data_IF_047422719093
#
_entry.id   IF_047422719093
#
_cell.length_a   1.000
_cell.length_b   1.000
_cell.length_c   1.000
_cell.angle_alpha   90.00
_cell.angle_beta   90.00
_cell.angle_gamma   90.00
#
_symmetry.space_group_name_H-M   'P 1'
#
loop_
_entity.id
_entity.type
_entity.pdbx_description
1 polymer ?
#
# COMPACT_ATOMS: atom_id res chain seq x y z
N UNK A 1 -14.64 3.54 -10.28
CA UNK A 1 -13.59 3.77 -10.15
C UNK A 1 -12.81 3.71 -8.51
N UNK A 2 -12.31 2.67 -7.98
CA UNK A 2 -12.17 2.24 -6.52
C UNK A 2 -10.06 2.96 -6.48
N UNK A 3 -9.05 2.66 -7.04
CA UNK A 3 -8.23 2.07 -7.08
C UNK A 3 -7.22 3.20 -6.83
N UNK A 4 -7.11 4.70 -7.86
CA UNK A 4 -6.43 5.87 -7.53
C UNK A 4 -6.93 6.23 -6.38
N UNK A 5 -8.00 6.01 -5.28
CA UNK A 5 -8.12 6.61 -4.17
C UNK A 5 -7.29 6.04 -3.12
N UNK A 6 -6.77 4.49 -3.63
CA UNK A 6 -6.16 3.85 -2.88
C UNK A 6 -4.58 4.49 -3.11
N UNK A 7 -4.32 4.61 -3.94
CA UNK A 7 -3.06 4.85 -4.13
C UNK A 7 -2.40 6.38 -3.97
N UNK A 8 -3.54 6.94 -3.91
CA UNK A 8 -3.47 8.70 -3.35
C UNK A 8 -3.47 8.43 -1.59
N UNK A 9 -3.78 7.43 -0.79
CA UNK A 9 -3.89 7.39 0.86
C UNK A 9 -2.59 7.00 1.06
N UNK A 10 -2.12 6.21 0.25
CA UNK A 10 -0.53 5.79 0.17
C UNK A 10 0.44 6.89 0.50
N UNK A 11 0.17 7.68 -0.83
CA UNK A 11 1.31 8.67 -0.57
C UNK A 11 1.13 10.03 0.07
N UNK A 12 -0.60 10.36 0.54
CA UNK A 12 -0.33 11.04 1.74
C UNK A 12 0.43 10.44 2.74
N UNK A 13 -0.04 9.41 3.24
CA UNK A 13 0.60 9.12 4.43
C UNK A 13 1.97 8.62 4.71
N UNK A 14 2.47 8.81 3.81
CA UNK A 14 3.90 8.85 3.96
C UNK A 14 4.51 9.92 3.94
N UNK A 15 4.01 10.93 3.15
CA UNK A 15 3.98 12.10 3.18
C UNK A 15 4.07 12.48 4.68
N UNK A 16 3.24 12.68 5.00
CA UNK A 16 2.69 12.37 6.37
C UNK A 16 3.63 12.43 7.72
N UNK A 17 3.69 10.90 7.51
CA UNK A 17 4.88 10.05 7.89
C UNK A 17 6.33 10.66 7.99
N UNK A 18 6.97 11.35 6.79
CA UNK A 18 7.96 11.99 7.01
C UNK A 18 8.08 13.07 7.66
N UNK A 19 7.17 13.84 7.43
CA UNK A 19 7.23 15.62 7.88
C UNK A 19 7.05 15.20 9.29
N UNK A 20 6.20 14.05 10.18
CA UNK A 20 6.55 13.40 11.54
C UNK A 20 7.87 13.29 11.89
N UNK A 21 8.24 12.45 11.11
CA UNK A 21 9.47 12.50 11.75
C UNK A 21 10.82 13.51 11.44
N UNK A 22 10.41 14.13 10.66
CA UNK A 22 11.25 15.75 10.70
C UNK A 22 11.24 16.34 11.63
N UNK A 23 10.16 16.48 12.59
CA UNK A 23 9.34 17.29 13.70
C UNK A 23 10.56 16.26 14.55
N UNK A 24 10.24 14.82 14.68
CA UNK A 24 10.83 14.37 16.20
C UNK A 24 12.29 14.56 15.55
N UNK A 25 12.87 14.52 14.85
CA UNK A 25 14.28 14.43 14.54
C UNK A 25 14.70 16.44 14.81
N UNK A 26 13.95 17.17 15.16
CA UNK A 26 14.12 18.96 15.34
C UNK A 26 14.71 19.10 17.13
N UNK A 27 13.89 17.75 17.77
CA UNK A 27 14.59 17.67 19.24
C UNK A 27 13.78 18.56 19.81
N UNK A 28 12.81 20.19 19.42
CA UNK A 28 12.27 20.41 20.55
C UNK A 28 10.87 20.22 21.27
N UNK A 29 10.59 19.15 21.35
CA UNK A 29 9.13 18.29 21.78
C UNK A 29 9.16 18.28 23.06
N UNK A 30 8.14 18.60 23.39
CA UNK A 30 8.35 17.89 25.14
C UNK A 30 7.75 16.29 24.56
N UNK A 31 7.99 15.50 26.25
CA UNK A 31 7.13 14.16 25.86
C UNK A 31 5.93 13.70 25.70
N UNK A 32 5.02 14.37 26.25
CA UNK A 32 3.82 14.53 25.83
C UNK A 32 3.34 14.62 24.42
N UNK A 33 4.37 15.21 23.79
CA UNK A 33 4.16 16.03 22.02
C UNK A 33 5.18 14.64 21.95
N UNK A 34 6.11 14.22 21.75
CA UNK A 34 7.07 12.98 21.39
C UNK A 34 6.10 11.64 21.73
N UNK A 35 4.98 11.25 22.69
CA UNK A 35 4.06 10.11 22.64
C UNK A 35 3.04 10.43 22.08
N UNK A 36 2.49 11.61 21.50
CA UNK A 36 1.42 11.86 20.29
C UNK A 36 1.84 11.67 19.05
N UNK A 37 3.16 12.86 18.75
CA UNK A 37 3.69 12.10 17.80
C UNK A 37 4.19 10.41 17.32
N UNK A 38 4.18 9.92 17.77
CA UNK A 38 4.98 8.33 17.87
C UNK A 38 3.39 7.79 17.87
N UNK A 39 2.76 7.58 18.38
CA UNK A 39 1.09 7.37 18.02
C UNK A 39 0.46 7.21 17.04
N UNK A 40 0.83 8.64 16.26
CA UNK A 40 0.14 8.96 14.89
C UNK A 40 1.00 8.36 13.82
N UNK A 41 2.46 8.48 13.73
CA UNK A 41 3.59 7.74 13.50
C UNK A 41 2.90 6.22 13.16
N UNK A 42 2.86 5.53 14.50
CA UNK A 42 2.60 3.91 14.19
C UNK A 42 0.77 3.82 13.30
N UNK A 43 0.10 4.76 13.05
CA UNK A 43 -1.09 4.63 12.73
C UNK A 43 -0.90 4.56 11.28
N UNK A 44 0.18 6.30 11.17
CA UNK A 44 0.66 6.24 9.08
C UNK A 44 1.36 5.17 8.51
N UNK A 45 2.02 4.07 9.54
CA UNK A 45 2.84 3.00 9.27
C UNK A 45 1.68 1.75 8.90
N UNK A 46 0.85 1.82 10.19
CA UNK A 46 0.08 0.48 9.49
C UNK A 46 -1.16 1.10 8.25
N UNK A 47 -1.29 2.09 8.13
CA UNK A 47 -2.29 2.11 7.16
C UNK A 47 -1.32 2.58 5.00
N UNK A 48 -0.03 2.84 5.65
CA UNK A 48 1.14 2.38 4.59
C UNK A 48 1.05 1.13 3.80
N UNK A 49 1.07 0.29 5.10
CA UNK A 49 1.17 -1.52 4.93
C UNK A 49 0.09 -1.64 4.63
N UNK A 50 -1.06 -1.64 4.78
CA UNK A 50 -2.24 -1.69 4.25
C UNK A 50 -2.53 -1.62 2.76
N UNK A 51 -2.33 -0.55 2.52
CA UNK A 51 -2.26 -0.23 1.26
C UNK A 51 -1.23 -0.83 0.47
N UNK A 52 -0.04 -1.08 0.77
CA UNK A 52 1.04 -1.97 -0.11
C UNK A 52 0.23 -3.80 0.11
N UNK A 53 0.02 -4.23 1.48
CA UNK A 53 -0.76 -5.53 0.97
C UNK A 53 -2.02 -5.40 0.15
N UNK A 54 -2.44 -4.85 0.17
CA UNK A 54 -3.60 -4.70 -0.98
C UNK A 54 -2.85 -4.14 -2.16
N UNK A 55 -2.22 -3.67 -2.52
CA UNK A 55 -1.43 -3.65 -3.87
C UNK A 55 -1.13 -4.98 -4.33
N UNK A 56 -0.27 -5.62 -3.83
CA UNK A 56 0.43 -6.72 -3.99
C UNK A 56 -0.70 -7.99 -4.07
N UNK A 57 -1.49 -7.81 -3.10
CA UNK A 57 -2.83 -8.52 -3.71
C UNK A 57 -3.75 -8.65 -4.78
N UNK A 58 -4.15 -7.41 -5.70
CA UNK A 58 -4.24 -7.24 -6.66
C UNK A 58 -3.11 -7.59 -8.13
N UNK A 59 -1.50 -7.58 -7.54
CA UNK A 59 -0.87 -7.77 -8.45
C UNK A 59 -0.44 -9.21 -8.92
N UNK A 60 -1.57 -9.98 -7.79
CA UNK A 60 -1.10 -11.59 -7.64
C UNK A 60 -2.57 -12.28 -8.21
N UNK A 61 -3.48 -11.18 -8.06
CA UNK A 61 -4.66 -11.59 -8.82
C UNK A 61 -4.47 -11.04 -10.41
N UNK A 62 -3.98 -10.38 -10.67
CA UNK A 62 -3.49 -9.92 -12.41
C UNK A 62 -2.45 -10.84 -13.14
N UNK A 63 -1.78 -11.24 -12.34
CA UNK A 63 -0.58 -12.46 -12.70
C UNK A 63 -1.51 -13.81 -12.91
N UNK A 64 -1.97 -13.85 -11.89
CA UNK A 64 -2.99 -15.32 -11.65
C UNK A 64 -3.81 -15.30 -12.97
N UNK A 65 -4.72 -14.12 -13.77
CA UNK A 65 -5.33 -14.41 -14.54
C UNK A 65 -4.74 -14.22 -15.98
N UNK A 66 -3.70 -13.90 -15.67
CA UNK A 66 -2.72 -13.63 -16.95
C UNK A 66 -2.12 -14.87 -17.29
N UNK A 67 -2.14 -15.80 -16.10
CA UNK A 67 -1.38 -17.10 -16.35
C UNK A 67 -2.66 -18.28 -16.25
N UNK A 68 -4.12 -17.64 -15.94
CA UNK A 68 -5.50 -18.52 -16.51
C UNK A 68 -5.96 -18.20 -18.36
N UNK A 69 -4.70 -18.27 -19.24
CA UNK A 69 -4.88 -18.18 -20.44
C UNK A 69 -5.52 -19.96 -20.45
N UNK A 70 -6.30 -20.78 -20.40
CA UNK A 70 -6.91 -21.49 -20.44
C UNK A 70 -6.79 -22.02 -22.01
N UNK A 71 -5.60 -23.02 -22.20
CA UNK A 71 -4.86 -23.45 -23.09
C UNK A 71 -5.88 -24.99 -23.51
N UNK A 72 -7.61 -24.36 -24.30
CA UNK A 72 -8.53 -25.09 -24.84
C UNK A 72 -7.95 -26.23 -25.90
N UNK A 73 -7.61 -27.70 -25.86
CA UNK A 73 -7.23 -28.63 -26.75
C UNK A 73 -7.84 -27.98 -28.13
N UNK A 74 -6.90 -27.64 -28.55
CA UNK A 74 -7.30 -27.32 -30.02
C UNK A 74 -7.59 -28.97 -30.86
N UNK A 75 -9.12 -29.14 -31.24
CA UNK A 75 -9.03 -30.57 -31.36
C UNK A 75 -9.18 -30.43 -33.15
N UNK A 76 -8.41 -30.54 -33.67
CA UNK A 76 -8.39 -30.56 -35.00
C UNK A 76 -9.10 -31.63 -36.09
N UNK A 77 -9.89 -31.64 -35.44
CA UNK A 77 -11.05 -32.52 -36.66
C UNK A 77 -10.99 -32.17 -37.91
N UNK A 78 -10.60 -32.51 -38.94
CA UNK A 78 -10.46 -32.64 -40.85
C UNK A 78 -8.61 -32.84 -40.78
N UNK A 79 -8.19 -33.79 -41.37
CA UNK A 79 -8.47 -34.78 -42.04
C UNK A 79 -7.82 -35.78 -42.25
#
# INVERSE_FOLDING_TARGET
MPEKKKGFVFEKSISELESLVQQMESGDLSLEESLKLFEKGVKLTRTCQSALETAEQKVQLLLEKEGSTETVPFSTEGE
#
